data_IF_682640702121
#
_entry.id   IF_682640702121
#
_cell.length_a   1.000
_cell.length_b   1.000
_cell.length_c   1.000
_cell.angle_alpha   90.00
_cell.angle_beta   90.00
_cell.angle_gamma   90.00
#
_symmetry.space_group_name_H-M   'P 1'
#
loop_
_entity.id
_entity.type
_entity.pdbx_description
1 polymer ?
#
# COMPACT_ATOMS: atom_id res chain seq x y z
N UNK A 1 -15.64 11.31 25.56
CA UNK A 1 -15.58 11.56 25.20
C UNK A 1 -14.82 11.49 25.00
N UNK A 2 -15.16 11.08 24.57
CA UNK A 2 -13.94 11.30 24.77
C UNK A 2 -13.39 11.63 24.44
N UNK A 3 -13.39 11.05 24.61
CA UNK A 3 -12.88 11.30 24.36
C UNK A 3 -12.01 11.16 23.65
N UNK A 4 -11.59 11.21 23.92
CA UNK A 4 -11.19 11.44 23.22
C UNK A 4 -10.29 10.76 23.28
N UNK A 5 -10.55 11.24 22.71
CA UNK A 5 -9.72 11.84 22.80
C UNK A 5 -9.38 11.46 22.60
N UNK A 6 -9.04 11.28 22.25
CA UNK A 6 -8.35 11.11 21.95
C UNK A 6 -7.68 11.28 21.67
N UNK A 7 -7.83 10.67 21.06
CA UNK A 7 -7.11 11.01 21.33
C UNK A 7 -6.30 11.31 20.74
N UNK A 8 -6.28 11.94 20.80
CA UNK A 8 -4.96 12.21 20.06
C UNK A 8 -4.49 11.80 19.23
N UNK A 9 -4.65 11.06 18.51
CA UNK A 9 -3.99 10.32 17.48
C UNK A 9 -4.82 10.66 16.62
N UNK A 10 -4.24 10.22 15.69
CA UNK A 10 -5.26 10.19 13.99
C UNK A 10 -6.16 9.15 13.95
N UNK A 11 -7.06 9.01 13.48
CA UNK A 11 -7.88 8.11 13.04
C UNK A 11 -8.25 7.67 11.74
N UNK A 12 -9.02 6.77 11.06
CA UNK A 12 -9.58 6.60 9.84
C UNK A 12 -10.05 8.18 9.32
N UNK A 13 -10.64 8.60 9.71
CA UNK A 13 -11.04 9.81 9.69
C UNK A 13 -10.30 10.85 8.77
N UNK A 14 -8.93 10.75 9.67
CA UNK A 14 -8.33 11.85 9.24
C UNK A 14 -7.01 11.51 8.14
N UNK A 15 -7.14 10.57 7.35
CA UNK A 15 -6.64 10.20 6.70
C UNK A 15 -6.84 10.90 5.10
N UNK A 16 -6.07 11.64 4.27
CA UNK A 16 -6.27 12.02 3.19
C UNK A 16 -5.85 11.45 1.85
N UNK A 17 -6.83 11.25 1.77
CA UNK A 17 -6.12 9.90 -0.13
C UNK A 17 -6.09 10.99 -1.04
N UNK A 18 -5.17 10.59 -1.77
CA UNK A 18 -5.28 11.48 -2.99
C UNK A 18 -5.86 10.95 -4.44
N UNK A 19 -6.09 12.09 -4.91
CA UNK A 19 -6.98 12.14 -6.31
C UNK A 19 -6.51 11.27 -7.09
N UNK A 20 -4.82 10.48 -7.17
CA UNK A 20 -3.83 10.04 -7.94
C UNK A 20 -4.20 8.52 -7.50
N UNK A 21 -5.01 7.67 -6.38
CA UNK A 21 -5.55 6.30 -5.72
C UNK A 21 -6.19 6.02 -6.99
N UNK A 22 -5.92 4.57 -7.23
CA UNK A 22 -7.03 4.27 -8.46
C UNK A 22 -7.01 2.33 -8.38
N UNK A 23 -7.70 2.52 -9.40
CA UNK A 23 -7.35 0.70 -9.38
C UNK A 23 -7.03 0.95 -11.07
N UNK A 24 -6.13 -0.35 -11.02
CA UNK A 24 -5.36 -0.90 -12.31
C UNK A 24 -6.30 -2.12 -12.86
N UNK A 25 -5.96 -2.36 -13.75
CA UNK A 25 -6.45 -3.76 -14.37
C UNK A 25 -6.21 -4.33 -15.90
N UNK A 26 -5.79 -5.40 -15.61
CA UNK A 26 -5.57 -6.00 -16.64
C UNK A 26 -5.58 -7.57 -17.09
N UNK A 27 -6.39 -7.80 -18.18
CA UNK A 27 -7.38 -9.07 -18.16
C UNK A 27 -8.12 -9.58 -17.00
N UNK A 28 -7.68 -10.68 -16.29
CA UNK A 28 -8.22 -10.79 -15.34
C UNK A 28 -8.27 -10.17 -14.08
N UNK A 29 -6.97 -9.53 -14.01
CA UNK A 29 -6.13 -9.36 -12.98
C UNK A 29 -5.99 -7.69 -12.61
N UNK A 30 -6.13 -7.61 -11.13
CA UNK A 30 -6.86 -6.15 -10.89
C UNK A 30 -5.93 -5.75 -9.40
N UNK A 31 -5.36 -4.48 -9.14
CA UNK A 31 -4.52 -3.95 -8.04
C UNK A 31 -4.89 -2.82 -8.04
N UNK A 32 -4.70 -2.54 -6.98
CA UNK A 32 -5.27 -0.79 -6.21
C UNK A 32 -4.51 -0.48 -5.98
N UNK A 33 -4.05 0.86 -6.10
CA UNK A 33 -2.72 1.94 -5.91
C UNK A 33 -3.69 2.74 -4.96
N UNK A 34 -2.83 2.65 -3.48
CA UNK A 34 -3.72 3.72 -2.94
C UNK A 34 -2.76 4.41 -2.09
N UNK A 35 -2.81 5.77 -2.27
CA UNK A 35 -1.82 7.05 -1.87
C UNK A 35 -2.33 7.70 -0.76
N UNK A 36 -2.11 7.94 0.30
CA UNK A 36 -2.73 8.62 1.37
C UNK A 36 -1.54 9.33 1.94
N UNK A 37 -1.87 9.98 3.15
CA UNK A 37 -1.50 10.77 4.06
C UNK A 37 -2.17 11.08 5.41
N UNK A 38 -1.65 11.48 6.66
CA UNK A 38 -2.19 12.26 7.81
C UNK A 38 -2.09 13.48 7.22
N UNK A 39 -2.37 14.49 8.01
CA UNK A 39 -2.15 15.85 7.25
C UNK A 39 -0.80 16.22 7.87
N UNK A 40 -0.50 15.63 8.80
CA UNK A 40 0.83 16.49 8.95
C UNK A 40 2.15 15.51 7.99
N UNK A 41 1.84 14.51 7.52
CA UNK A 41 2.68 13.23 7.19
C UNK A 41 3.22 13.69 5.23
N UNK A 42 4.29 12.70 5.43
CA UNK A 42 4.23 12.64 3.56
C UNK A 42 3.44 11.59 3.42
N UNK A 43 2.84 11.35 2.17
CA UNK A 43 2.06 10.22 1.44
C UNK A 43 3.00 9.03 1.83
N UNK A 44 1.81 8.09 1.94
CA UNK A 44 2.23 6.68 1.51
C UNK A 44 1.96 5.62 0.62
N UNK A 45 2.75 5.08 0.16
CA UNK A 45 2.08 4.11 -1.06
C UNK A 45 1.48 2.87 -0.73
N UNK A 46 0.16 2.46 -0.69
CA UNK A 46 0.36 0.73 -0.69
C UNK A 46 -0.18 0.44 -2.11
N UNK A 47 -0.16 -1.05 -2.18
CA UNK A 47 -0.67 -1.49 -4.00
C UNK A 47 -1.33 -2.99 -2.70
N UNK A 48 -3.06 -2.96 -3.23
CA UNK A 48 -3.39 -4.32 -2.42
C UNK A 48 -3.91 -4.88 -3.86
N UNK A 49 -2.87 -6.33 -3.43
CA UNK A 49 -3.97 -7.18 -5.39
C UNK A 49 -5.46 -7.92 -4.77
N UNK A 50 -5.84 -8.47 -5.88
CA UNK A 50 -6.96 -9.10 -5.55
C UNK A 50 -7.59 -9.63 -4.44
N UNK A 51 -6.36 -10.31 -4.37
CA UNK A 51 -6.36 -11.23 -2.85
C UNK A 51 -6.50 -10.67 -1.60
N UNK A 52 -6.04 -8.95 -1.76
CA UNK A 52 -5.46 -8.33 -0.69
C UNK A 52 -4.65 -8.37 0.25
N UNK A 53 -3.61 -9.30 -0.76
CA UNK A 53 -2.84 -9.18 -0.20
C UNK A 53 -2.07 -7.06 0.09
N UNK A 54 -1.31 -6.98 0.76
CA UNK A 54 -0.83 -5.27 0.84
C UNK A 54 0.53 -5.34 0.69
N UNK A 55 0.71 -4.62 -0.24
CA UNK A 55 2.46 -4.01 -0.18
C UNK A 55 2.62 -2.65 0.08
N UNK A 56 2.96 -2.46 1.27
CA UNK A 56 3.20 -0.65 1.69
C UNK A 56 4.92 -0.55 1.69
N UNK A 57 5.19 0.35 0.70
CA UNK A 57 6.50 1.15 0.71
C UNK A 57 6.93 1.76 1.50
N UNK A 58 8.46 1.02 2.37
CA UNK A 58 8.76 1.89 3.90
C UNK A 58 9.38 3.64 3.34
N UNK A 59 9.29 3.62 2.27
CA UNK A 59 9.48 5.47 2.33
C UNK A 59 8.69 6.05 1.89
N UNK A 60 8.30 7.00 2.40
CA UNK A 60 7.07 8.36 1.89
C UNK A 60 7.81 8.99 1.30
N UNK A 61 6.58 9.58 0.33
CA UNK A 61 6.90 10.34 -0.88
C UNK A 61 6.30 11.83 -0.98
N UNK A 62 7.30 12.91 -0.88
CA UNK A 62 6.83 14.45 -0.79
C UNK A 62 5.45 14.68 -1.83
N UNK A 63 5.31 13.98 -3.12
CA UNK A 63 4.16 14.51 -3.68
C UNK A 63 3.22 13.12 -4.31
N UNK A 64 1.96 13.26 -4.51
CA UNK A 64 1.49 12.19 -5.28
C UNK A 64 1.88 11.34 -6.46
N UNK A 65 1.88 12.27 -7.53
CA UNK A 65 2.77 11.83 -8.58
C UNK A 65 3.99 11.17 -8.90
N UNK A 66 4.69 11.38 -7.54
CA UNK A 66 6.20 10.55 -7.27
C UNK A 66 5.80 9.11 -6.47
N UNK A 67 4.60 9.20 -5.91
CA UNK A 67 4.40 8.18 -5.07
C UNK A 67 4.07 7.38 -6.31
N UNK A 68 2.95 7.88 -7.35
CA UNK A 68 2.19 6.98 -8.52
C UNK A 68 2.93 6.26 -9.28
N UNK A 69 4.42 7.18 -9.61
CA UNK A 69 5.25 7.07 -10.35
C UNK A 69 6.18 5.54 -9.85
N UNK A 70 6.40 5.77 -8.99
CA UNK A 70 6.85 4.34 -8.04
C UNK A 70 6.03 3.29 -7.95
N UNK A 71 4.87 3.54 -7.88
CA UNK A 71 4.04 1.80 -8.23
C UNK A 71 4.17 1.55 -9.49
N UNK A 72 4.06 2.72 -10.36
CA UNK A 72 3.99 2.44 -12.11
C UNK A 72 5.09 1.50 -12.42
N UNK A 73 6.07 2.10 -12.18
CA UNK A 73 7.66 1.32 -12.06
C UNK A 73 7.83 0.55 -11.63
N UNK A 74 7.30 0.20 -10.44
CA UNK A 74 7.64 -0.73 -9.79
C UNK A 74 6.59 -2.30 -10.50
N UNK A 75 5.41 -2.21 -10.84
CA UNK A 75 4.30 -2.63 -11.26
C UNK A 75 5.38 -2.99 -12.96
N UNK A 76 5.71 -2.20 -13.55
CA UNK A 76 6.10 -2.25 -14.60
C UNK A 76 7.61 -3.70 -14.35
N UNK A 77 8.55 -3.06 -13.77
CA UNK A 77 9.70 -4.02 -13.42
C UNK A 77 9.69 -5.21 -12.96
N UNK A 78 8.48 -5.44 -12.46
CA UNK A 78 7.65 -6.96 -12.15
C UNK A 78 7.43 -7.68 -12.90
N UNK A 79 6.81 -6.83 -14.38
CA UNK A 79 6.51 -7.38 -15.70
C UNK A 79 5.05 -7.66 -16.01
N UNK A 80 4.38 -6.92 -14.84
CA UNK A 80 2.86 -6.45 -15.40
C UNK A 80 2.03 -6.37 -14.11
N UNK A 81 0.47 -6.48 -14.06
CA UNK A 81 -0.42 -6.20 -12.77
C UNK A 81 0.15 -7.67 -12.09
N UNK A 82 -0.41 -8.83 -13.04
CA UNK A 82 -0.65 -10.11 -12.43
C UNK A 82 1.45 -10.59 -12.06
N UNK A 83 2.00 -10.37 -12.53
CA UNK A 83 3.71 -10.87 -11.98
C UNK A 83 4.05 -9.96 -10.67
N UNK A 84 3.21 -8.75 -11.01
CA UNK A 84 3.19 -8.18 -9.22
C UNK A 84 2.13 -8.67 -8.16
N UNK A 85 1.50 -9.00 -8.22
CA UNK A 85 1.03 -9.84 -7.65
C UNK A 85 0.82 -11.22 -7.33
N UNK A 86 1.99 -11.91 -8.13
CA UNK A 86 2.10 -13.15 -7.60
C UNK A 86 3.53 -12.88 -6.88
N UNK A 87 4.28 -11.83 -6.96
CA UNK A 87 5.54 -11.62 -6.16
C UNK A 87 5.12 -10.83 -4.82
N UNK A 88 3.86 -10.17 -5.11
CA UNK A 88 3.04 -10.08 -3.74
C UNK A 88 2.89 -11.07 -2.84
N UNK A 89 2.31 -12.31 -3.27
CA UNK A 89 1.68 -12.83 -2.56
C UNK A 89 3.03 -13.86 -2.11
N UNK A 90 3.98 -14.34 -2.59
CA UNK A 90 4.94 -14.74 -2.65
C UNK A 90 6.09 -14.29 -1.41
N UNK A 91 6.11 -12.74 -0.98
CA UNK A 91 6.43 -12.06 -0.11
C UNK A 91 5.97 -12.30 1.50
N UNK A 92 4.18 -12.11 0.53
CA UNK A 92 3.57 -12.33 2.17
C UNK A 92 3.93 -13.40 2.99
N UNK A 93 3.64 -14.67 1.74
CA UNK A 93 4.22 -15.62 2.57
C UNK A 93 4.96 -16.28 3.41
N UNK A 94 6.27 -15.66 2.79
CA UNK A 94 7.77 -15.71 3.12
C UNK A 94 7.58 -14.68 4.32
N UNK A 95 7.16 -13.59 4.22
CA UNK A 95 7.13 -12.98 5.96
C UNK A 95 6.28 -13.55 7.08
N UNK A 96 5.34 -14.54 6.68
CA UNK A 96 4.49 -15.06 7.79
C UNK A 96 5.64 -16.09 8.29
N UNK A 97 6.10 -17.11 7.30
CA UNK A 97 6.49 -18.22 7.93
C UNK A 97 7.92 -17.76 8.79
N UNK A 98 8.44 -16.89 8.51
CA UNK A 98 9.56 -16.98 9.22
C UNK A 98 9.75 -16.43 10.80
N UNK A 99 8.39 -15.57 10.60
CA UNK A 99 7.94 -14.53 11.23
C UNK A 99 8.02 -15.49 12.18
N UNK A 100 7.16 -16.50 12.49
CA UNK A 100 6.22 -17.62 13.57
C UNK A 100 7.03 -18.27 13.54
N UNK A 101 8.51 -18.87 13.25
CA UNK A 101 9.38 -19.61 13.64
C UNK A 101 10.12 -18.42 14.33
N UNK A 102 10.59 -17.72 14.32
CA UNK A 102 11.32 -16.83 14.97
C UNK A 102 11.33 -16.37 16.35
N UNK A 103 9.70 -16.34 16.29
CA UNK A 103 9.16 -15.04 17.57
C UNK A 103 8.83 -15.99 18.49
N UNK A 104 9.49 -17.15 18.52
CA UNK A 104 9.42 -16.83 20.08
C UNK A 104 10.46 -18.30 19.91
#
# INVERSE_FOLDING_TARGET
MSDNDNTLDYDENDLIDSPLSQILQEDNEQIEVLIYRLPDSDLTLEVVNQNGTSTVWDETFPSDQEALSVALDGIKAAGGIQAFSELSDLEAKKNIFPESLTRH
#
